data_IF_270728663963
#
_entry.id   IF_270728663963
#
_cell.length_a   1.000
_cell.length_b   1.000
_cell.length_c   1.000
_cell.angle_alpha   90.00
_cell.angle_beta   90.00
_cell.angle_gamma   90.00
#
_symmetry.space_group_name_H-M   'P 1'
#
loop_
_entity.id
_entity.type
_entity.pdbx_description
1 polymer ?
#
# COMPACT_ATOMS: atom_id res chain seq x y z
N UNK A 1 13.10 9.30 2.35
CA UNK A 1 13.27 10.04 1.44
C UNK A 1 12.03 11.12 0.54
N UNK A 2 11.22 11.42 1.74
CA UNK A 2 10.25 12.06 1.27
C UNK A 2 10.71 13.80 0.53
N UNK A 3 9.78 14.01 -0.28
CA UNK A 3 10.66 15.62 -0.56
C UNK A 3 11.77 15.54 -1.45
N UNK A 4 12.72 14.56 -1.96
CA UNK A 4 14.06 14.46 -2.28
C UNK A 4 14.11 14.99 -3.62
N UNK A 5 14.76 16.33 -3.55
CA UNK A 5 15.23 17.67 -4.15
C UNK A 5 14.61 16.90 -5.98
N UNK A 6 16.14 15.82 -6.03
CA UNK A 6 15.88 15.34 -6.89
C UNK A 6 15.46 14.15 -8.06
N UNK A 7 14.01 13.95 -6.89
CA UNK A 7 12.91 13.23 -7.75
C UNK A 7 11.84 13.91 -7.81
N UNK A 8 11.60 15.17 -7.37
CA UNK A 8 10.08 15.48 -6.92
C UNK A 8 9.34 16.25 -8.17
N UNK A 9 10.37 15.82 -9.71
CA UNK A 9 9.88 16.50 -10.72
C UNK A 9 9.42 15.35 -11.85
N UNK A 10 10.06 14.45 -11.11
CA UNK A 10 10.22 13.39 -12.06
C UNK A 10 8.88 11.88 -12.69
N UNK A 11 8.80 11.38 -13.38
CA UNK A 11 7.80 10.46 -13.46
C UNK A 11 8.00 9.22 -12.54
N UNK A 12 7.59 8.27 -13.12
CA UNK A 12 8.16 7.08 -12.17
C UNK A 12 9.18 6.65 -12.49
N UNK A 13 9.63 6.07 -13.62
CA UNK A 13 11.19 5.79 -13.70
C UNK A 13 12.21 6.68 -13.97
N UNK A 14 12.24 7.83 -13.86
CA UNK A 14 13.18 8.80 -13.20
C UNK A 14 12.94 9.09 -11.93
N UNK A 15 11.83 8.84 -11.12
CA UNK A 15 11.84 9.08 -10.18
C UNK A 15 12.62 7.44 -9.18
N UNK A 16 12.33 6.34 -9.76
CA UNK A 16 12.63 5.23 -9.43
C UNK A 16 14.39 5.23 -9.21
N UNK A 17 14.97 6.02 -10.53
CA UNK A 17 16.20 5.90 -11.06
C UNK A 17 17.05 7.02 -9.84
N UNK A 18 15.92 8.07 -9.64
CA UNK A 18 17.05 8.94 -8.27
C UNK A 18 16.92 8.40 -7.24
N UNK A 19 15.83 7.31 -7.21
CA UNK A 19 15.97 7.08 -5.54
C UNK A 19 16.66 5.69 -5.32
N UNK A 20 16.91 4.93 -6.23
CA UNK A 20 17.66 3.40 -6.08
C UNK A 20 19.05 3.71 -5.57
N UNK A 21 19.89 4.63 -5.88
CA UNK A 21 21.21 5.00 -5.15
C UNK A 21 21.04 5.00 -3.94
N UNK A 22 20.11 5.69 -2.92
CA UNK A 22 20.03 6.39 -1.72
C UNK A 22 19.10 4.99 -1.29
N UNK A 23 18.36 4.48 -1.72
CA UNK A 23 17.94 3.17 -1.00
C UNK A 23 18.96 1.88 -1.06
N UNK A 24 19.75 1.91 -1.99
CA UNK A 24 20.92 1.13 -1.46
C UNK A 24 22.05 1.16 -0.47
N UNK A 25 21.95 2.27 -0.07
CA UNK A 25 22.69 2.79 1.44
C UNK A 25 21.61 2.43 2.87
N UNK A 26 20.39 2.14 2.71
CA UNK A 26 19.31 1.43 3.98
C UNK A 26 20.29 0.63 4.44
N UNK A 27 19.62 0.69 5.83
CA UNK A 27 20.38 -0.35 6.71
C UNK A 27 18.85 -1.22 7.56
N UNK A 28 19.27 -2.27 8.77
CA UNK A 28 17.99 -2.60 9.07
C UNK A 28 17.04 -1.50 10.00
N UNK A 29 17.98 -0.93 10.53
CA UNK A 29 17.54 0.25 11.73
C UNK A 29 16.76 1.30 10.61
N UNK A 30 17.01 1.66 9.39
CA UNK A 30 16.35 2.78 8.79
C UNK A 30 15.21 1.75 8.12
N UNK A 31 14.92 0.88 7.89
CA UNK A 31 13.49 -0.07 7.71
C UNK A 31 12.38 0.53 9.02
N UNK A 32 13.10 -0.21 9.69
CA UNK A 32 12.38 -0.33 11.35
C UNK A 32 11.80 1.04 11.53
N UNK A 33 12.68 2.35 11.83
CA UNK A 33 12.33 3.47 12.17
C UNK A 33 11.52 3.97 10.81
N UNK A 34 11.54 4.16 9.79
CA UNK A 34 10.85 4.29 8.53
C UNK A 34 9.19 3.85 8.52
N UNK A 35 9.73 2.28 8.81
CA UNK A 35 8.01 1.61 8.89
C UNK A 35 6.91 2.11 10.08
N UNK A 36 8.44 2.49 11.75
CA UNK A 36 7.61 2.49 12.85
C UNK A 36 6.95 4.40 12.82
N UNK A 37 7.21 5.67 11.83
CA UNK A 37 7.18 7.04 11.16
C UNK A 37 5.65 6.52 10.56
N UNK A 38 6.39 5.66 9.32
CA UNK A 38 4.73 5.61 8.20
C UNK A 38 3.82 4.77 8.85
N UNK A 39 3.72 3.65 9.98
CA UNK A 39 2.80 3.27 10.29
C UNK A 39 1.88 3.99 11.18
N UNK A 40 2.76 4.83 12.11
CA UNK A 40 2.43 5.93 13.35
C UNK A 40 1.48 7.52 12.58
N UNK A 41 1.98 7.57 11.17
CA UNK A 41 1.46 8.39 10.73
C UNK A 41 -0.10 8.11 10.73
N UNK A 42 0.06 6.70 9.67
CA UNK A 42 -1.42 6.22 9.29
C UNK A 42 -2.23 6.19 10.54
N UNK A 43 -1.88 5.39 11.55
CA UNK A 43 -2.45 5.56 12.32
C UNK A 43 -3.73 6.41 13.19
N UNK A 44 -2.44 7.61 13.04
CA UNK A 44 -3.02 8.90 13.63
C UNK A 44 -3.95 9.75 12.56
N UNK A 45 -4.07 9.09 11.32
CA UNK A 45 -5.00 9.44 10.40
C UNK A 45 -6.74 8.68 10.69
N UNK A 46 -5.97 7.50 11.42
CA UNK A 46 -7.56 6.34 11.55
C UNK A 46 -7.24 5.25 11.17
N UNK A 47 -6.07 5.06 10.08
CA UNK A 47 -6.08 3.50 9.69
C UNK A 47 -5.71 2.56 10.82
N UNK A 48 -6.51 1.61 11.39
CA UNK A 48 -6.20 0.25 11.89
C UNK A 48 -5.60 -0.81 11.50
N UNK A 49 -6.39 -0.96 10.04
CA UNK A 49 -5.00 -2.08 9.42
C UNK A 49 -4.43 -1.27 8.06
N UNK A 50 -3.23 -1.96 7.64
CA UNK A 50 -2.52 -1.67 6.53
C UNK A 50 -1.65 -2.95 6.19
N UNK A 51 -1.13 -2.91 4.33
CA UNK A 51 -1.01 -3.27 3.83
C UNK A 51 0.32 -3.06 3.51
N UNK A 52 1.46 -3.67 3.42
CA UNK A 52 2.85 -2.64 3.01
C UNK A 52 3.35 -3.25 1.60
N UNK A 53 4.57 -2.58 0.79
CA UNK A 53 4.93 -3.14 -0.19
C UNK A 53 6.39 -3.00 0.29
N UNK A 54 7.28 -3.99 0.95
CA UNK A 54 8.85 -3.97 1.34
C UNK A 54 9.42 -4.97 0.10
N UNK A 55 9.73 -4.43 -1.07
CA UNK A 55 10.94 -5.41 -1.68
C UNK A 55 12.22 -4.72 -1.87
N UNK A 56 12.72 -4.27 -0.71
CA UNK A 56 14.40 -3.80 -1.25
C UNK A 56 14.67 -4.23 0.74
N UNK A 57 15.49 -5.10 0.03
CA UNK A 57 16.63 -5.84 1.21
C UNK A 57 17.99 -5.62 1.58
N UNK A 58 19.01 -4.52 0.71
CA UNK A 58 20.07 -3.92 1.10
C UNK A 58 20.34 -4.51 2.22
N UNK A 59 21.75 -4.59 2.83
CA UNK A 59 22.86 -4.11 3.60
C UNK A 59 22.07 -5.35 5.12
N UNK A 60 21.80 -6.38 4.87
CA UNK A 60 21.18 -7.14 5.46
C UNK A 60 19.79 -7.19 6.45
N UNK A 61 19.21 -6.43 5.56
CA UNK A 61 17.59 -5.50 5.98
C UNK A 61 16.97 -6.68 5.85
N UNK A 62 15.57 -7.39 6.47
CA UNK A 62 14.83 -8.30 6.87
C UNK A 62 13.38 -7.59 6.72
N UNK A 63 12.58 -8.93 6.42
CA UNK A 63 10.95 -8.16 6.61
C UNK A 63 10.53 -8.44 8.25
N UNK A 64 11.26 -8.99 9.28
CA UNK A 64 11.21 -9.14 10.40
C UNK A 64 11.85 -7.50 11.15
N UNK A 65 12.33 -6.30 10.32
CA UNK A 65 12.62 -4.97 10.85
C UNK A 65 10.94 -4.02 10.70
N UNK A 66 10.33 -4.73 9.81
CA UNK A 66 9.40 -3.97 9.72
C UNK A 66 8.00 -4.49 10.71
N UNK A 67 8.25 -5.59 10.73
CA UNK A 67 6.64 -6.64 11.71
C UNK A 67 7.47 -5.86 12.96
N UNK A 68 8.53 -5.76 13.51
CA UNK A 68 8.62 -5.32 15.30
C UNK A 68 8.17 -3.61 15.18
N UNK A 69 8.43 -2.99 13.89
CA UNK A 69 7.81 -2.00 13.70
C UNK A 69 6.49 -1.40 14.21
N UNK A 70 5.67 -2.95 13.18
CA UNK A 70 4.54 -2.48 13.41
C UNK A 70 3.86 -3.31 14.23
N UNK A 71 4.46 -3.97 15.41
CA UNK A 71 3.98 -4.99 16.60
C UNK A 71 4.20 -3.37 17.51
N UNK A 72 5.08 -2.82 17.82
CA UNK A 72 5.16 -1.79 18.84
C UNK A 72 4.41 -0.61 18.14
N UNK A 73 3.96 -0.53 17.20
CA UNK A 73 2.91 0.90 16.89
C UNK A 73 1.38 0.25 17.49
N UNK A 74 1.36 -0.86 16.90
CA UNK A 74 0.24 -1.92 17.65
C UNK A 74 -1.15 -1.92 16.56
N UNK A 75 -0.71 -1.45 15.53
CA UNK A 75 -1.83 -1.60 14.22
C UNK A 75 -1.98 -3.32 13.62
N UNK A 76 -3.08 -3.05 13.08
CA UNK A 76 -3.13 -4.90 12.29
C UNK A 76 -1.97 -4.65 11.00
N UNK A 77 -1.67 -5.50 10.52
CA UNK A 77 -0.43 -5.73 10.24
C UNK A 77 -0.54 -6.76 8.65
N UNK A 78 -0.56 -6.59 7.47
CA UNK A 78 -0.36 -7.74 6.36
C UNK A 78 1.04 -7.19 6.06
N UNK A 79 2.16 -8.06 6.62
CA UNK A 79 3.64 -8.13 5.57
C UNK A 79 3.34 -8.49 4.80
N UNK A 80 4.28 -7.70 3.40
CA UNK A 80 4.85 -8.34 2.22
C UNK A 80 6.09 -8.56 1.87
N UNK A 81 6.24 -10.30 2.09
CA UNK A 81 7.77 -10.19 1.54
C UNK A 81 7.79 -10.20 0.23
N UNK A 82 7.68 -9.50 -0.30
CA UNK A 82 8.31 -8.07 -2.04
C UNK A 82 9.57 -8.72 -2.50
N UNK A 83 9.92 -8.61 -3.83
CA UNK A 83 11.29 -8.54 -4.70
C UNK A 83 10.98 -8.14 -5.58
N UNK A 84 12.67 -8.40 -6.09
CA UNK A 84 12.96 -7.70 -7.34
C UNK A 84 14.48 -8.88 -7.50
N UNK A 85 14.88 -9.57 -8.80
CA UNK A 85 15.10 -10.28 -9.56
C UNK A 85 15.95 -9.87 -10.59
N UNK A 86 15.79 -8.97 -11.81
CA UNK A 86 15.77 -8.15 -13.00
C UNK A 86 16.44 -7.24 -12.38
N UNK A 87 18.06 -7.24 -12.69
CA UNK A 87 19.22 -5.32 -12.50
C UNK A 87 19.11 -5.08 -12.97
N UNK A 88 20.06 -4.36 -13.14
CA UNK A 88 20.54 -3.37 -14.74
C UNK A 88 21.13 -4.38 -15.57
N UNK A 89 22.11 -5.03 -14.86
CA UNK A 89 22.80 -6.35 -16.20
C UNK A 89 21.88 -7.41 -17.14
N UNK A 90 20.49 -7.33 -16.22
CA UNK A 90 19.44 -8.02 -16.92
C UNK A 90 18.44 -7.33 -17.76
N UNK A 91 18.42 -5.81 -17.93
CA UNK A 91 17.92 -5.42 -18.83
C UNK A 91 16.81 -4.54 -17.80
N UNK A 92 16.77 -4.94 -16.60
CA UNK A 92 15.85 -4.36 -15.18
C UNK A 92 16.44 -2.75 -14.84
N UNK A 93 15.63 -2.02 -13.82
CA UNK A 93 16.07 -0.95 -13.40
C UNK A 93 16.79 -0.59 -12.47
N UNK A 94 16.28 -1.43 -11.31
CA UNK A 94 17.04 -1.50 -10.07
C UNK A 94 18.67 -1.81 -10.26
N UNK A 95 19.75 -1.14 -9.65
CA UNK A 95 20.90 -1.75 -9.87
C UNK A 95 20.61 -3.18 -9.00
N UNK A 96 22.19 -3.86 -9.56
CA UNK A 96 22.12 -4.81 -9.44
C UNK A 96 22.60 -5.36 -8.03
N UNK A 97 22.73 -4.56 -7.40
CA UNK A 97 22.54 -4.76 -5.66
C UNK A 97 21.85 -4.38 -4.74
N UNK A 98 20.59 -4.59 -5.57
CA UNK A 98 19.21 -4.33 -4.81
C UNK A 98 18.33 -5.33 -5.05
N UNK A 99 18.74 -6.35 -5.99
CA UNK A 99 18.18 -7.38 -6.80
C UNK A 99 18.49 -8.80 -6.13
N UNK A 100 17.57 -9.62 -5.98
CA UNK A 100 17.91 -11.03 -5.31
C UNK A 100 18.21 -12.50 -5.54
N UNK A 101 18.67 -13.17 -5.47
CA UNK A 101 18.83 -14.79 -6.42
C UNK A 101 17.27 -15.55 -6.02
N UNK A 102 15.90 -15.89 -7.34
CA UNK A 102 15.01 -16.42 -7.12
C UNK A 102 14.55 -17.09 -5.70
N UNK A 103 15.94 -17.89 -6.22
CA UNK A 103 16.34 -19.40 -5.00
C UNK A 103 16.13 -19.07 -3.71
N UNK A 104 16.62 -17.73 -3.46
CA UNK A 104 17.09 -17.15 -2.47
C UNK A 104 15.37 -16.18 -1.75
N UNK A 105 14.58 -15.78 -2.52
CA UNK A 105 13.67 -14.89 -2.70
C UNK A 105 12.57 -16.20 -2.43
N UNK A 106 12.50 -17.00 -3.22
CA UNK A 106 11.48 -18.08 -2.71
C UNK A 106 11.44 -18.84 -1.20
N UNK A 107 13.12 -19.36 -0.80
CA UNK A 107 12.85 -19.79 0.23
C UNK A 107 13.02 -19.21 1.70
N UNK A 108 13.53 -17.32 1.57
CA UNK A 108 12.88 -16.60 2.29
C UNK A 108 11.54 -16.29 2.51
N UNK A 109 10.26 -16.26 1.70
CA UNK A 109 9.30 -16.12 1.31
C UNK A 109 9.00 -17.54 1.90
N UNK A 110 8.99 -18.66 1.81
CA UNK A 110 8.39 -19.53 3.12
C UNK A 110 8.77 -19.85 4.06
N UNK A 111 10.17 -19.04 4.39
CA UNK A 111 10.95 -18.86 6.11
C UNK A 111 9.75 -18.09 6.51
N UNK A 112 9.38 -16.75 5.79
CA UNK A 112 8.81 -15.52 6.85
C UNK A 112 7.14 -16.12 7.13
N UNK A 113 7.04 -16.80 5.81
CA UNK A 113 5.08 -17.26 6.26
C UNK A 113 5.60 -18.69 7.46
N UNK A 114 6.10 -19.23 7.13
CA UNK A 114 6.20 -20.23 8.20
C UNK A 114 6.33 -19.99 9.79
N UNK A 115 7.23 -18.55 9.71
CA UNK A 115 7.34 -17.85 11.22
C UNK A 115 6.52 -17.27 11.54
N UNK A 116 5.48 -16.28 10.68
CA UNK A 116 4.92 -15.27 11.09
C UNK A 116 3.80 -15.04 10.81
N UNK A 117 3.05 -15.72 9.71
CA UNK A 117 1.88 -15.76 9.43
C UNK A 117 1.20 -16.50 10.72
N UNK A 118 -0.15 -15.43 10.96
CA UNK A 118 -1.02 -15.78 11.54
C UNK A 118 -2.85 -15.90 10.44
N UNK A 119 -2.97 -17.02 10.47
CA UNK A 119 -4.27 -17.45 9.51
C UNK A 119 -5.67 -17.04 10.74
N UNK A 120 -5.45 -17.21 11.94
CA UNK A 120 -7.02 -16.93 12.80
C UNK A 120 -7.57 -15.61 12.60
N UNK A 121 -8.28 -16.00 13.00
CA UNK A 121 -9.74 -14.77 13.18
C UNK A 121 -9.33 -13.56 13.78
N UNK A 122 -9.44 -12.42 13.37
CA UNK A 122 -8.66 -11.12 14.19
C UNK A 122 -7.26 -11.15 14.50
N UNK A 123 -6.63 -12.12 13.70
CA UNK A 123 -5.45 -12.04 13.38
C UNK A 123 -5.04 -10.54 13.11
N UNK A 124 -3.52 -10.39 14.13
CA UNK A 124 -2.87 -8.65 13.95
C UNK A 124 -2.00 -8.72 13.49
N UNK A 125 -1.39 -10.08 12.64
CA UNK A 125 -0.24 -10.27 11.50
C UNK A 125 -0.27 -11.18 10.71
N UNK A 126 -0.45 -11.05 9.20
CA UNK A 126 -0.38 -11.80 8.38
C UNK A 126 0.82 -11.49 7.33
N UNK A 127 1.18 -12.56 6.71
CA UNK A 127 2.15 -12.53 5.59
C UNK A 127 1.53 -12.68 3.97
N UNK A 128 1.85 -11.84 2.86
CA UNK A 128 1.40 -12.10 1.44
C UNK A 128 2.78 -12.04 1.20
N UNK A 129 3.25 -12.62 -0.01
CA UNK A 129 3.96 -12.51 -1.04
C UNK A 129 4.12 -11.24 -2.29
N UNK A 130 4.81 -10.65 -2.85
CA UNK A 130 4.57 -9.38 -3.27
C UNK A 130 5.96 -9.50 -4.21
N UNK A 131 6.22 -10.15 -5.64
CA UNK A 131 6.87 -9.57 -6.28
C UNK A 131 6.65 -7.82 -7.04
N UNK A 132 7.62 -7.12 -6.85
CA UNK A 132 7.37 -5.61 -7.17
C UNK A 132 7.04 -5.36 -8.18
N UNK A 133 6.99 -5.72 -9.42
CA UNK A 133 6.55 -5.25 -10.83
C UNK A 133 6.61 -6.12 -11.47
N UNK A 134 5.76 -6.11 -12.94
CA UNK A 134 6.19 -6.84 -14.21
C UNK A 134 7.93 -6.61 -14.69
N UNK A 135 8.34 -5.69 -14.47
CA UNK A 135 9.50 -5.07 -15.27
C UNK A 135 10.44 -5.13 -14.33
N UNK A 136 10.63 -5.80 -13.02
CA UNK A 136 11.33 -5.67 -12.30
C UNK A 136 11.77 -7.59 -11.63
N UNK A 137 10.67 -8.10 -11.87
CA UNK A 137 10.98 -9.57 -11.54
C UNK A 137 10.58 -10.53 -12.76
N UNK A 138 11.16 -11.87 -12.62
CA UNK A 138 11.28 -12.42 -14.10
C UNK A 138 9.47 -13.64 -14.02
N UNK A 139 9.32 -13.43 -15.37
CA UNK A 139 8.40 -14.48 -15.33
C UNK A 139 8.19 -15.76 -14.61
N UNK A 140 9.27 -16.36 -14.38
CA UNK A 140 9.41 -17.57 -13.77
C UNK A 140 9.20 -17.24 -11.90
N UNK A 141 9.62 -16.26 -11.77
CA UNK A 141 9.50 -16.06 -10.07
C UNK A 141 8.24 -15.58 -10.13
N UNK A 142 7.32 -14.91 -11.13
CA UNK A 142 6.29 -14.71 -10.43
C UNK A 142 5.19 -15.84 -10.35
N UNK A 143 5.38 -16.94 -11.54
CA UNK A 143 4.22 -18.43 -11.36
C UNK A 143 4.85 -19.30 -10.25
N UNK A 144 5.97 -19.38 -9.78
CA UNK A 144 6.94 -20.00 -8.44
C UNK A 144 5.89 -19.16 -7.54
N UNK A 145 6.12 -18.05 -7.09
CA UNK A 145 5.43 -17.24 -6.22
C UNK A 145 4.10 -17.36 -6.05
N UNK A 146 3.13 -17.51 -7.16
CA UNK A 146 1.93 -18.04 -7.24
C UNK A 146 1.31 -19.01 -6.47
N UNK A 147 2.36 -19.70 -7.31
CA UNK A 147 1.76 -21.87 -6.39
C UNK A 147 2.62 -21.05 -5.18
N UNK A 148 3.56 -20.86 -4.35
CA UNK A 148 4.00 -20.77 -3.45
C UNK A 148 3.08 -20.46 -2.61
N UNK A 149 2.57 -19.19 -2.75
CA UNK A 149 1.77 -18.43 -2.07
C UNK A 149 0.04 -19.32 -2.08
N UNK A 150 0.03 -19.95 -3.02
CA UNK A 150 -1.44 -21.07 -3.34
C UNK A 150 -1.28 -22.05 -2.10
N UNK A 151 -0.10 -22.65 -1.79
CA UNK A 151 0.63 -23.43 -1.47
C UNK A 151 0.45 -22.95 0.47
N UNK A 152 0.30 -22.44 0.86
CA UNK A 152 0.70 -21.86 2.07
C UNK A 152 -0.98 -21.39 2.37
N UNK A 153 -1.81 -20.71 1.45
CA UNK A 153 -2.57 -20.21 1.36
C UNK A 153 -2.64 -18.43 2.16
N UNK A 154 -1.78 -18.06 1.16
CA UNK A 154 -1.16 -16.94 1.81
C UNK A 154 -1.79 -15.84 0.45
N UNK A 155 -1.93 -14.62 0.53
CA UNK A 155 -2.36 -13.56 -0.27
C UNK A 155 -0.94 -13.01 -1.04
N UNK A 156 -1.65 -12.45 -2.55
CA UNK A 156 -0.52 -11.88 -3.10
C UNK A 156 -0.58 -10.54 -3.57
N UNK A 157 0.66 -9.67 -3.97
CA UNK A 157 0.75 -8.41 -3.96
C UNK A 157 1.51 -8.13 -5.11
N UNK A 158 1.59 -7.28 -5.93
CA UNK A 158 1.99 -6.62 -7.09
C UNK A 158 1.87 -5.29 -7.48
N UNK A 159 2.65 -4.16 -8.19
CA UNK A 159 2.21 -3.15 -8.63
C UNK A 159 1.80 -3.44 -9.90
N UNK A 160 0.83 -2.91 -11.34
CA UNK A 160 0.61 -3.48 -11.99
C UNK A 160 -0.40 -2.02 -12.81
N UNK A 161 0.30 -1.91 -14.02
CA UNK A 161 -0.51 -1.00 -15.35
C UNK A 161 -0.24 0.24 -14.49
N UNK A 162 0.79 0.95 -13.67
CA UNK A 162 0.69 2.02 -13.17
C UNK A 162 0.55 3.59 -14.04
N UNK A 163 1.09 3.52 -15.36
CA UNK A 163 1.53 4.05 -16.30
C UNK A 163 1.42 3.64 -17.76
N UNK A 164 1.73 4.15 -18.54
CA UNK A 164 1.63 3.72 -20.09
C UNK A 164 2.94 3.37 -20.07
N UNK A 165 3.78 3.01 -19.32
CA UNK A 165 5.57 2.47 -19.67
C UNK A 165 5.38 1.25 -19.21
N UNK A 166 4.21 0.85 -18.25
CA UNK A 166 4.12 -0.45 -17.91
C UNK A 166 3.44 -1.24 -18.97
N UNK A 167 2.69 -0.53 -19.69
CA UNK A 167 1.76 -1.67 -20.95
C UNK A 167 2.72 -1.55 -22.15
N UNK A 168 3.47 -0.90 -22.18
CA UNK A 168 4.56 -0.83 -23.37
C UNK A 168 5.52 -1.86 -23.45
N UNK A 169 6.06 -1.72 -21.79
CA UNK A 169 7.02 -2.97 -21.08
C UNK A 169 6.27 -4.25 -21.37
N UNK A 170 4.88 -4.45 -21.06
CA UNK A 170 4.36 -5.99 -21.46
C UNK A 170 4.01 -6.23 -22.68
N UNK A 171 3.66 -5.18 -23.42
CA UNK A 171 3.21 -5.47 -24.78
C UNK A 171 4.68 -5.96 -25.50
N UNK A 172 5.54 -5.39 -25.41
CA UNK A 172 6.78 -5.22 -26.25
C UNK A 172 7.89 -6.21 -26.03
N UNK A 173 8.10 -6.85 -24.49
CA UNK A 173 8.25 -8.25 -24.09
C UNK A 173 7.66 -9.32 -23.87
N UNK A 174 6.69 -9.35 -23.82
CA UNK A 174 5.60 -10.56 -23.32
C UNK A 174 4.41 -10.59 -24.53
N UNK A 175 4.48 -9.35 -25.43
CA UNK A 175 2.99 -9.65 -26.59
C UNK A 175 1.80 -9.61 -26.20
N UNK A 176 1.77 -9.09 -24.68
CA UNK A 176 0.73 -9.11 -23.69
C UNK A 176 0.08 -7.76 -23.07
N UNK A 177 -1.03 -7.20 -22.84
CA UNK A 177 -1.41 -5.98 -21.79
C UNK A 177 -1.24 -6.73 -19.99
N UNK A 178 -0.94 -5.88 -19.61
CA UNK A 178 -0.83 -6.25 -17.87
C UNK A 178 -1.54 -7.35 -17.60
N UNK A 179 -3.05 -7.60 -17.65
CA UNK A 179 -4.07 -7.84 -17.55
C UNK A 179 -4.21 -9.23 -17.90
N UNK A 180 -3.79 -9.58 -19.14
CA UNK A 180 -3.36 -10.83 -19.87
C UNK A 180 -2.08 -11.20 -19.27
N UNK A 181 -1.28 -10.39 -18.95
CA UNK A 181 0.54 -10.91 -18.36
C UNK A 181 -0.09 -11.85 -17.38
N UNK A 182 -0.65 -11.02 -16.30
CA UNK A 182 -0.91 -11.64 -14.58
C UNK A 182 -1.83 -12.99 -14.68
N UNK A 183 -3.01 -13.17 -15.82
CA UNK A 183 -3.74 -14.03 -15.62
C UNK A 183 -2.77 -15.41 -15.80
N UNK A 184 -1.99 -15.29 -17.18
CA UNK A 184 -1.15 -16.41 -17.88
C UNK A 184 0.04 -16.51 -16.86
N UNK A 185 0.20 -15.78 -15.74
CA UNK A 185 0.97 -15.94 -14.81
C UNK A 185 0.11 -16.67 -13.39
N UNK A 186 -1.00 -16.29 -13.13
CA UNK A 186 -1.77 -17.12 -12.23
C UNK A 186 -2.13 -15.51 -10.63
N UNK A 187 -2.05 -14.65 -11.44
CA UNK A 187 -1.95 -13.49 -10.33
C UNK A 187 -3.31 -13.01 -10.39
N UNK A 188 -4.60 -13.74 -10.52
CA UNK A 188 -6.05 -13.27 -10.51
C UNK A 188 -6.78 -14.34 -9.52
N UNK A 189 -7.78 -13.19 -8.55
CA UNK A 189 -8.48 -14.08 -7.56
C UNK A 189 -8.06 -13.13 -6.28
N UNK A 190 -9.61 -13.86 -5.74
CA UNK A 190 -9.76 -13.12 -4.34
C UNK A 190 -8.39 -12.59 -3.16
N UNK A 191 -7.58 -13.85 -3.76
CA UNK A 191 -6.58 -14.19 -2.73
C UNK A 191 -4.93 -12.74 -3.25
N UNK A 192 -5.67 -12.12 -4.47
CA UNK A 192 -4.51 -11.65 -5.04
C UNK A 192 -5.14 -9.81 -4.93
N UNK A 193 -4.55 -8.84 -5.26
CA UNK A 193 -4.80 -7.36 -5.28
C UNK A 193 -3.65 -6.76 -6.06
N UNK A 194 -3.93 -5.97 -6.53
CA UNK A 194 -2.53 -4.84 -7.34
C UNK A 194 -2.85 -3.63 -7.12
N UNK A 195 -1.30 -3.06 -7.14
CA UNK A 195 -1.27 -1.41 -6.54
C UNK A 195 -1.59 -0.61 -7.74
N UNK A 196 -1.98 0.56 -7.96
CA UNK A 196 -2.48 1.45 -9.01
C UNK A 196 -3.38 1.01 -10.36
N UNK A 197 -3.33 0.49 -10.70
CA UNK A 197 -4.12 -0.15 -12.08
C UNK A 197 -4.78 1.20 -12.84
N UNK A 198 -4.30 1.95 -12.93
CA UNK A 198 -4.89 3.49 -13.79
C UNK A 198 -5.29 3.47 -14.97
N UNK A 199 -3.70 2.47 -15.94
CA UNK A 199 -3.82 2.20 -17.28
C UNK A 199 -5.05 0.83 -17.77
N UNK A 200 -5.59 -0.01 -16.73
CA UNK A 200 -6.08 -1.20 -16.99
C UNK A 200 -7.20 -0.67 -17.89
N UNK A 201 -7.39 -1.55 -18.88
CA UNK A 201 -8.69 -0.95 -20.23
C UNK A 201 -9.85 -1.96 -19.12
N UNK A 202 -11.13 -1.47 -20.42
CA UNK A 202 -12.58 -2.35 -19.78
C UNK A 202 -12.55 -4.05 -20.10
N UNK A 203 -11.59 -4.81 -20.65
CA UNK A 203 -11.34 -6.15 -20.30
C UNK A 203 -10.76 -6.51 -19.45
N UNK A 204 -9.76 -5.95 -18.69
CA UNK A 204 -8.95 -6.06 -17.64
C UNK A 204 -9.62 -5.89 -16.20
N UNK A 205 -10.30 -4.82 -16.60
CA UNK A 205 -11.52 -4.47 -15.26
C UNK A 205 -12.93 -5.75 -15.36
N UNK A 206 -13.51 -6.04 -16.08
CA UNK A 206 -14.14 -6.92 -15.96
C UNK A 206 -13.56 -8.02 -15.72
N UNK A 207 -12.45 -8.61 -16.12
CA UNK A 207 -11.70 -9.98 -15.74
C UNK A 207 -11.17 -9.71 -13.97
N UNK A 208 -10.88 -8.79 -13.60
CA UNK A 208 -11.24 -8.37 -12.02
C UNK A 208 -12.24 -8.50 -11.36
N UNK A 209 -13.20 -8.16 -12.34
CA UNK A 209 -14.32 -8.24 -11.08
C UNK A 209 -15.27 -9.46 -11.22
N UNK A 210 -14.90 -10.21 -12.49
CA UNK A 210 -15.13 -11.77 -12.48
C UNK A 210 -14.52 -12.51 -11.68
N UNK A 211 -12.74 -12.45 -11.37
CA UNK A 211 -12.25 -12.81 -10.50
C UNK A 211 -12.63 -12.99 -9.26
N UNK A 212 -12.64 -11.68 -8.92
CA UNK A 212 -12.76 -11.16 -6.96
C UNK A 212 -11.01 -10.61 -7.00
N UNK A 213 -10.55 -10.38 -8.27
CA UNK A 213 -8.87 -9.48 -7.74
C UNK A 213 -9.50 -8.42 -7.22
N UNK A 214 -8.16 -8.04 -5.91
CA UNK A 214 -8.18 -6.39 -5.72
C UNK A 214 -7.74 -5.42 -6.09
N UNK A 215 -8.10 -4.18 -5.90
CA UNK A 215 -7.41 -2.94 -6.46
C UNK A 215 -6.78 -2.43 -5.02
N UNK A 216 -5.85 -2.08 -5.14
CA UNK A 216 -5.41 -1.23 -3.99
C UNK A 216 -5.05 0.32 -4.95
N UNK A 217 -6.43 1.45 -4.51
CA UNK A 217 -6.31 2.62 -5.46
C UNK A 217 -5.29 3.52 -4.99
N UNK A 218 -4.29 4.16 -5.28
CA UNK A 218 -3.23 4.98 -4.64
C UNK A 218 -3.34 6.34 -5.27
N UNK A 219 -4.60 7.17 -4.94
CA UNK A 219 -4.80 8.45 -5.95
C UNK A 219 -3.61 9.82 -5.88
N UNK A 220 -3.00 10.22 -4.03
CA UNK A 220 -2.04 10.98 -4.15
C UNK A 220 -0.69 10.67 -5.50
N UNK A 221 -0.41 8.80 -4.94
CA UNK A 221 0.98 8.78 -5.83
C UNK A 221 0.76 9.11 -6.75
N UNK A 222 -0.77 8.32 -7.68
CA UNK A 222 -0.90 8.54 -9.05
C UNK A 222 -0.65 9.92 -9.70
N UNK A 223 -1.20 11.06 -8.64
CA UNK A 223 -1.31 12.15 -8.96
C UNK A 223 0.45 12.84 -9.23
N UNK A 224 1.25 12.64 -8.23
CA UNK A 224 2.28 12.99 -7.81
C UNK A 224 3.66 12.26 -8.93
N UNK A 225 3.28 10.97 -9.59
CA UNK A 225 3.78 10.46 -10.21
C UNK A 225 3.49 10.90 -11.83
N UNK A 226 2.31 11.51 -12.27
CA UNK A 226 1.63 11.71 -12.65
C UNK A 226 1.53 10.50 -13.79
N UNK A 227 1.00 9.55 -13.59
CA UNK A 227 0.34 8.14 -14.13
C UNK A 227 -1.07 8.60 -14.36
N UNK A 228 -1.55 9.35 -13.86
CA UNK A 228 -3.65 9.28 -14.11
C UNK A 228 -3.96 9.31 -13.17
N UNK A 229 -5.21 9.57 -13.82
CA UNK A 229 -6.42 9.63 -13.09
C UNK A 229 -7.36 7.78 -13.01
N UNK A 230 -7.35 7.38 -12.34
CA UNK A 230 -7.55 6.31 -12.07
C UNK A 230 -8.91 6.39 -12.55
N UNK A 231 -9.62 5.11 -12.89
CA UNK A 231 -11.38 5.16 -13.16
C UNK A 231 -11.50 4.81 -12.51
N UNK A 232 -11.84 5.00 -11.10
CA UNK A 232 -12.10 4.45 -9.79
C UNK A 232 -14.00 3.83 -9.95
N UNK A 233 -14.71 4.86 -10.24
CA UNK A 233 -16.42 5.33 -11.12
C UNK A 233 -16.36 3.63 -11.70
N UNK A 234 -15.73 3.20 -12.72
CA UNK A 234 -15.81 2.48 -13.67
C UNK A 234 -15.50 0.42 -13.00
N UNK A 235 -14.56 0.75 -12.05
CA UNK A 235 -14.13 -0.24 -11.27
C UNK A 235 -15.30 -0.69 -10.37
N UNK A 236 -15.58 0.09 -9.35
CA UNK A 236 -16.67 -0.14 -8.64
C UNK A 236 -18.26 -0.37 -8.93
N UNK A 237 -18.69 -0.06 -10.74
CA UNK A 237 -19.42 -0.03 -11.02
C UNK A 237 -19.26 -1.55 -11.73
N UNK A 238 -18.48 -2.03 -11.92
CA UNK A 238 -18.08 -3.41 -12.57
C UNK A 238 -18.33 -4.28 -11.49
N UNK A 239 -18.18 -4.06 -10.39
CA UNK A 239 -18.10 -4.86 -9.30
C UNK A 239 -16.47 -5.42 -8.75
N UNK A 240 -15.71 -4.47 -8.87
CA UNK A 240 -14.17 -5.07 -8.98
C UNK A 240 -13.93 -4.41 -7.39
N UNK A 241 -13.37 -5.26 -6.06
CA UNK A 241 -13.30 -5.19 -5.28
C UNK A 241 -11.89 -3.96 -5.26
N UNK A 242 -12.41 -2.69 -4.27
CA UNK A 242 -11.30 -1.60 -4.40
C UNK A 242 -11.10 -1.11 -2.89
N UNK A 243 -9.92 -1.15 -2.34
CA UNK A 243 -9.11 -0.31 -1.21
C UNK A 243 -8.65 1.28 -1.63
N UNK A 244 -8.13 1.71 -0.75
CA UNK A 244 -7.65 3.18 -0.74
C UNK A 244 -5.80 2.31 -0.04
N UNK A 245 -4.83 3.08 -0.55
CA UNK A 245 -3.44 3.11 -0.38
C UNK A 245 -3.09 4.57 -0.30
N UNK A 246 -1.87 4.55 0.61
CA UNK A 246 -0.98 5.89 0.81
C UNK A 246 -0.05 5.60 -0.16
N UNK A 247 0.67 4.29 -0.56
CA UNK A 247 2.07 4.23 -1.33
C UNK A 247 2.80 4.56 -0.37
N UNK A 248 3.89 4.89 -0.95
CA UNK A 248 5.54 5.03 -0.33
C UNK A 248 5.42 6.40 0.20
N UNK A 249 6.12 6.52 1.13
CA UNK A 249 6.48 8.15 1.49
C UNK A 249 7.61 8.99 0.88
N UNK A 250 7.72 8.22 -0.81
CA UNK A 250 8.68 8.84 -1.16
C UNK A 250 7.95 9.21 -2.97
N UNK A 251 6.65 8.54 -3.04
CA UNK A 251 5.56 9.16 -3.85
C UNK A 251 4.53 9.56 -3.61
N UNK A 252 4.15 9.39 -2.42
CA UNK A 252 2.69 10.49 -1.43
C UNK A 252 3.03 11.53 -0.69
N UNK A 253 4.07 11.70 -0.21
CA UNK A 253 4.64 12.59 0.53
C UNK A 253 3.83 12.78 2.10
N UNK A 254 3.05 11.55 2.10
CA UNK A 254 1.74 11.46 3.05
C UNK A 254 1.47 10.36 3.55
N UNK A 255 1.11 9.89 4.42
CA UNK A 255 0.71 8.99 5.30
C UNK A 255 -0.99 8.89 5.58
N UNK A 256 -1.89 9.68 4.78
CA UNK A 256 -2.95 9.99 5.60
C UNK A 256 -4.05 9.56 5.01
N UNK A 257 -4.68 8.25 5.33
CA UNK A 257 -5.61 7.66 4.51
C UNK A 257 -6.98 8.48 4.42
N UNK A 258 -7.34 9.40 4.83
CA UNK A 258 -8.86 9.88 4.69
C UNK A 258 -8.48 11.07 3.69
N UNK A 259 -6.81 11.72 3.76
CA UNK A 259 -6.55 12.15 2.57
C UNK A 259 -6.72 11.92 1.12
N UNK A 260 -6.43 10.41 1.23
CA UNK A 260 -6.59 9.26 0.11
C UNK A 260 -8.15 9.48 -0.77
N UNK A 261 -8.95 9.42 0.50
CA UNK A 261 -9.76 9.03 0.46
C UNK A 261 -10.89 10.24 -0.31
N UNK A 262 -10.40 11.97 0.57
CA UNK A 262 -11.04 12.86 -0.20
C UNK A 262 -10.27 13.10 -1.33
N UNK A 263 -9.44 12.57 -2.05
CA UNK A 263 -8.70 12.92 -3.12
C UNK A 263 -9.27 11.80 -3.79
N UNK A 264 -9.55 10.71 -3.87
CA UNK A 264 -10.35 9.75 -4.96
C UNK A 264 -11.58 10.17 -5.30
N UNK A 265 -12.20 10.51 -4.04
CA UNK A 265 -13.57 11.66 -4.40
C UNK A 265 -13.33 12.81 -5.21
N UNK A 266 -12.71 13.31 -5.49
CA UNK A 266 -12.49 14.94 -6.19
C UNK A 266 -11.72 14.55 -7.56
N UNK A 267 -10.83 13.20 -7.36
CA UNK A 267 -10.49 13.25 -8.95
C UNK A 267 -11.99 12.57 -9.65
N UNK A 268 -12.37 11.66 -9.53
CA UNK A 268 -13.62 11.15 -9.89
C UNK A 268 -14.62 12.67 -10.30
N UNK A 269 -15.00 13.43 -9.05
CA UNK A 269 -15.57 13.90 -9.50
C UNK A 269 -15.55 15.36 -10.36
N UNK A 270 -14.30 15.77 -10.74
CA UNK A 270 -13.69 16.89 -11.65
C UNK A 270 -13.65 15.78 -12.89
N UNK A 271 -13.38 14.71 -13.49
CA UNK A 271 -13.45 13.61 -14.71
C UNK A 271 -14.77 13.41 -14.93
N UNK A 272 -15.61 13.14 -14.15
CA UNK A 272 -17.11 12.36 -14.47
C UNK A 272 -18.27 13.34 -14.08
N UNK A 273 -18.14 14.25 -13.00
CA UNK A 273 -19.29 14.93 -12.24
C UNK A 273 -19.21 15.18 -11.01
N UNK A 274 -19.83 16.25 -10.93
CA UNK A 274 -19.88 15.95 -8.90
C UNK A 274 -21.10 15.30 -8.43
N UNK A 275 -22.05 14.27 -9.34
CA UNK A 275 -22.55 13.53 -8.53
C UNK A 275 -22.19 12.35 -8.49
N UNK A 276 -20.92 12.14 -8.80
CA UNK A 276 -20.38 10.65 -9.35
C UNK A 276 -19.58 10.00 -8.24
N UNK A 277 -19.36 10.67 -7.69
CA UNK A 277 -18.65 9.73 -6.02
C UNK A 277 -18.73 10.95 -5.15
N UNK A 278 -19.43 10.21 -3.97
CA UNK A 278 -20.16 10.67 -2.80
C UNK A 278 -18.93 10.49 -1.55
N UNK A 279 -18.95 11.15 -0.68
CA UNK A 279 -18.38 10.98 0.72
C UNK A 279 -18.02 9.69 1.54
N UNK A 280 -19.51 9.01 1.16
CA UNK A 280 -19.90 7.84 1.96
C UNK A 280 -19.02 6.92 0.97
N UNK A 281 -18.77 6.79 -0.01
CA UNK A 281 -18.09 6.13 -1.25
C UNK A 281 -16.92 5.62 -0.91
N UNK A 282 -16.32 7.40 -0.82
CA UNK A 282 -14.80 7.43 -0.70
C UNK A 282 -14.69 6.44 1.35
N UNK A 283 -15.24 7.27 1.93
CA UNK A 283 -15.02 6.35 3.17
C UNK A 283 -15.54 4.26 3.44
N UNK A 284 -16.23 4.26 2.76
CA UNK A 284 -16.54 2.96 2.10
C UNK A 284 -15.53 1.78 1.38
N UNK A 285 -14.47 2.80 0.41
CA UNK A 285 -13.56 2.23 -0.23
C UNK A 285 -12.37 2.21 0.93
N UNK A 286 -11.99 3.01 1.70
CA UNK A 286 -11.30 3.41 2.93
C UNK A 286 -11.40 2.19 4.35
N UNK A 287 -12.65 1.37 4.31
CA UNK A 287 -13.49 0.85 5.12
C UNK A 287 -13.54 -0.35 4.65
N UNK A 288 -15.01 -1.22 4.73
CA UNK A 288 -14.98 -2.25 3.93
C UNK A 288 -14.22 -2.77 2.81
N UNK A 289 -14.09 -1.91 1.59
CA UNK A 289 -13.23 -1.60 0.51
C UNK A 289 -11.90 -2.17 0.43
N UNK A 290 -11.18 -2.20 1.38
CA UNK A 290 -9.86 -2.57 2.20
C UNK A 290 -10.04 -3.51 2.60
N UNK A 291 -10.97 -4.01 3.58
CA UNK A 291 -11.26 -5.60 3.89
C UNK A 291 -11.05 -6.46 3.00
N UNK A 292 -12.05 -6.09 2.22
CA UNK A 292 -12.60 -7.06 0.78
C UNK A 292 -10.95 -7.35 0.02
N UNK A 293 -9.95 -6.34 -0.68
CA UNK A 293 -9.19 -6.53 -0.59
C UNK A 293 -8.14 -7.28 -0.38
N UNK A 294 -7.99 -6.97 1.22
CA UNK A 294 -7.33 -8.24 1.56
C UNK A 294 -7.61 -9.37 2.22
N UNK A 295 -8.80 -9.60 1.66
CA UNK A 295 -9.94 -11.43 1.72
C UNK A 295 -10.03 -11.24 3.22
N UNK A 296 -10.43 -9.81 3.84
CA UNK A 296 -10.75 -10.39 5.54
C UNK A 296 -12.05 -9.57 5.50
N UNK A 297 -12.96 -11.10 6.35
CA UNK A 297 -14.11 -10.78 6.44
C UNK A 297 -14.68 -10.23 8.19
N UNK A 298 -13.64 -10.11 9.13
CA UNK A 298 -13.26 -10.03 10.47
C UNK A 298 -13.15 -8.38 11.02
N UNK A 299 -12.83 -7.92 9.54
CA UNK A 299 -12.57 -6.11 10.02
C UNK A 299 -13.63 -5.29 9.08
N UNK A 300 -12.75 -4.20 8.77
CA UNK A 300 -13.47 -2.98 8.26
C UNK A 300 -14.96 -2.68 8.34
N UNK A 301 -15.45 -2.84 9.79
CA UNK A 301 -17.01 -2.58 10.21
C UNK A 301 -17.35 -2.86 11.49
N UNK A 302 -17.97 -1.91 12.12
CA UNK A 302 -18.75 -2.17 13.50
C UNK A 302 -19.69 -2.86 13.22
N UNK A 303 -19.08 -4.06 13.62
CA UNK A 303 -20.85 -4.90 13.99
C UNK A 303 -20.19 -6.43 14.97
N UNK A 304 -21.24 -6.99 15.40
CA UNK A 304 -21.17 -8.01 16.19
C UNK A 304 -19.65 -9.42 15.77
N UNK A 305 -19.33 -9.67 16.31
CA UNK A 305 -17.98 -10.45 15.62
C UNK A 305 -17.10 -10.17 14.87
N UNK A 306 -17.31 -8.82 14.58
CA UNK A 306 -16.11 -8.34 13.84
C UNK A 306 -14.36 -7.87 15.26
N UNK A 307 -13.27 -7.28 14.60
CA UNK A 307 -12.20 -6.84 15.42
C UNK A 307 -12.86 -5.28 15.78
N UNK A 308 -12.52 -5.13 17.20
CA UNK A 308 -12.75 -4.01 17.71
C UNK A 308 -11.93 -2.64 17.32
N UNK A 309 -12.05 -2.54 15.84
CA UNK A 309 -11.21 -1.58 15.91
C UNK A 309 -11.93 -0.08 15.00
N UNK A 310 -11.65 1.20 15.67
CA UNK A 310 -12.04 1.99 15.11
C UNK A 310 -11.34 2.99 15.25
N UNK A 311 -11.85 4.58 14.25
CA UNK A 311 -11.32 5.75 14.26
C UNK A 311 -12.40 6.65 15.00
N UNK A 312 -11.60 7.61 15.94
CA UNK A 312 -12.75 8.65 16.83
C UNK A 312 -12.47 9.50 16.49
N UNK A 313 -13.37 10.64 15.69
CA UNK A 313 -13.04 11.87 15.63
C UNK A 313 -13.54 12.68 16.58
N UNK A 314 -12.96 13.94 17.13
CA UNK A 314 -13.92 14.95 17.88
C UNK A 314 -13.92 15.86 16.68
N UNK A 315 -15.88 16.27 16.84
CA UNK A 315 -16.51 17.04 16.25
C UNK A 315 -16.16 18.46 16.15
N UNK A 316 -15.64 18.63 17.59
CA UNK A 316 -15.19 20.11 17.92
C UNK A 316 -13.88 21.30 17.59
N UNK A 317 -13.65 20.22 16.37
CA UNK A 317 -12.14 20.71 15.77
C UNK A 317 -13.18 22.04 14.84
N UNK A 318 -12.21 23.52 14.73
CA UNK A 318 -11.99 24.10 14.00
C UNK A 318 -12.13 23.62 12.53
N UNK A 319 -11.77 22.62 12.24
CA UNK A 319 -11.77 21.91 10.64
C UNK A 319 -13.23 21.46 10.31
N UNK A 320 -13.75 21.26 11.63
CA UNK A 320 -15.52 20.06 11.08
C UNK A 320 -16.39 21.34 11.90
N UNK A 321 -16.24 22.55 12.06
CA UNK A 321 -17.02 23.50 12.38
C UNK A 321 -18.54 24.26 11.24
N UNK A 322 -19.34 24.06 11.78
CA UNK A 322 -20.58 24.07 10.38
C UNK A 322 -21.07 22.09 10.20
N UNK A 323 -20.20 21.82 10.06
CA UNK A 323 -20.88 19.72 9.52
C UNK A 323 -21.91 19.40 9.85
N UNK A 324 -22.14 20.16 10.84
CA UNK A 324 -23.88 19.56 11.55
C UNK A 324 -25.28 18.40 10.93
N UNK A 325 -24.76 19.05 9.55
CA UNK A 325 -25.72 18.95 8.64
C UNK A 325 -25.53 16.94 8.13
N UNK A 326 -24.29 16.74 8.26
CA UNK A 326 -23.53 15.71 7.85
C UNK A 326 -22.24 15.98 8.45
N UNK A 327 -21.77 15.53 9.72
CA UNK A 327 -20.60 14.97 10.12
C UNK A 327 -19.85 13.91 9.37
N UNK A 328 -20.23 13.25 9.08
CA UNK A 328 -19.60 11.94 8.29
C UNK A 328 -19.10 12.47 6.82
N UNK A 329 -19.70 12.96 6.12
CA UNK A 329 -19.26 13.70 4.40
C UNK A 329 -18.15 14.78 5.89
N UNK A 330 -18.54 15.42 6.45
CA UNK A 330 -17.47 16.58 6.66
C UNK A 330 -15.87 16.14 7.03
N UNK A 331 -15.97 14.53 7.41
CA UNK A 331 -14.52 13.91 7.74
C UNK A 331 -13.95 13.69 6.02
N UNK A 332 -14.53 13.96 4.81
CA UNK A 332 -13.96 13.28 3.85
C UNK A 332 -13.86 15.03 3.12
N UNK A 333 -14.58 16.07 2.87
CA UNK A 333 -14.48 17.04 3.12
C UNK A 333 -13.77 18.28 3.22
N UNK A 334 -13.56 17.71 4.24
CA UNK A 334 -12.69 18.65 5.54
C UNK A 334 -11.41 18.35 6.28
N UNK A 335 -11.06 17.03 5.36
CA UNK A 335 -9.41 16.44 5.47
C UNK A 335 -8.67 17.05 5.30
N UNK A 336 -7.25 17.22 5.64
CA UNK A 336 -6.45 16.01 6.58
C UNK A 336 -6.89 16.43 8.02
N UNK A 337 -7.59 15.65 8.97
CA UNK A 337 -7.18 16.02 10.10
C UNK A 337 -6.79 14.72 11.08
N UNK A 338 -6.63 14.64 12.18
CA UNK A 338 -6.33 13.97 13.19
C UNK A 338 -7.48 12.93 13.90
N UNK A 339 -7.79 11.73 14.30
CA UNK A 339 -8.29 10.99 15.03
C UNK A 339 -8.36 11.58 16.63
N UNK A 340 -9.53 11.65 17.79
CA UNK A 340 -8.96 11.76 18.54
C UNK A 340 -8.64 10.58 19.60
N UNK A 341 -9.22 9.38 19.04
CA UNK A 341 -8.34 8.20 19.50
C UNK A 341 -8.19 7.08 17.96
N UNK A 342 -7.69 6.11 17.87
CA UNK A 342 -7.51 4.70 17.05
C UNK A 342 -7.09 3.91 18.16
N UNK A 343 -8.52 2.95 18.00
CA UNK A 343 -8.55 1.96 18.74
C UNK A 343 -8.22 0.34 17.65
N UNK A 344 -7.17 -0.37 17.95
CA UNK A 344 -7.20 -1.92 17.37
C UNK A 344 -7.30 -2.86 18.20
N UNK A 345 -7.95 -4.04 17.69
CA UNK A 345 -8.37 -5.09 18.55
C UNK A 345 -8.56 -4.71 19.99
N UNK A 346 -9.72 -3.89 20.21
CA UNK A 346 -9.73 -3.03 21.61
C UNK A 346 -8.74 -2.03 21.80
N UNK A 347 -7.85 -2.10 21.85
CA UNK A 347 -6.87 -1.29 22.63
C UNK A 347 -6.33 0.09 22.12
N UNK A 348 -6.73 1.73 22.51
CA UNK A 348 -6.08 2.73 22.19
C UNK A 348 -4.79 2.65 21.98
N UNK A 349 -3.92 2.42 20.48
CA UNK A 349 -2.55 2.53 20.18
C UNK A 349 -2.54 4.18 20.15
N UNK A 350 -3.81 5.37 19.61
CA UNK A 350 -3.14 6.53 19.63
C UNK A 350 -3.92 7.17 19.81
N UNK A 351 -3.95 8.78 20.82
CA UNK A 351 -4.82 9.31 21.16
C UNK A 351 -3.87 10.78 20.97
N UNK A 352 -4.88 12.05 20.78
CA UNK A 352 -4.94 13.34 20.19
C UNK A 352 -3.57 13.87 19.82
N UNK A 353 -2.90 12.29 18.62
CA UNK A 353 -2.00 12.97 17.79
C UNK A 353 -0.23 12.05 18.83
N UNK A 354 -0.59 11.39 19.56
CA UNK A 354 0.39 10.92 20.28
C UNK A 354 0.50 9.10 19.99
N UNK A 355 1.46 8.41 20.20
CA UNK A 355 1.03 7.21 20.18
C UNK A 355 1.34 6.17 21.86
N UNK A 356 0.67 5.27 21.94
CA UNK A 356 0.29 4.78 23.15
C UNK A 356 1.16 3.94 23.60
N UNK A 357 1.93 3.40 23.17
CA UNK A 357 2.85 2.35 22.66
C UNK A 357 4.49 3.09 23.31
N UNK A 358 4.60 4.00 22.87
CA UNK A 358 6.20 4.56 22.69
C UNK A 358 6.50 6.09 22.27
N UNK A 359 7.28 6.80 22.99
CA UNK A 359 7.57 7.89 22.26
C UNK A 359 7.89 8.49 21.31
N UNK A 360 6.75 9.43 20.51
CA UNK A 360 7.22 9.78 19.11
C UNK A 360 8.65 10.39 18.95
N UNK A 361 8.62 11.23 20.20
CA UNK A 361 9.50 12.32 19.86
C UNK A 361 10.75 11.81 19.38
N UNK A 362 10.98 10.44 20.26
CA UNK A 362 12.47 9.83 21.09
C UNK A 362 12.66 9.50 18.94
N UNK A 363 11.37 8.82 18.59
CA UNK A 363 11.34 8.10 17.29
C UNK A 363 11.52 9.53 15.92
N UNK A 364 11.06 10.09 16.09
CA UNK A 364 11.44 11.59 14.90
C UNK A 364 12.57 12.16 14.58
N UNK A 365 13.51 12.05 15.91
CA UNK A 365 14.89 12.35 16.04
C UNK A 365 15.93 11.11 15.65
N UNK A 366 15.44 9.89 15.90
CA UNK A 366 16.42 8.65 15.78
C UNK A 366 15.74 8.30 13.94
N UNK A 367 14.69 9.15 13.49
CA UNK A 367 14.39 9.23 11.93
C UNK A 367 14.79 10.77 11.40
N UNK A 368 14.86 11.22 11.83
CA UNK A 368 15.75 12.44 11.09
C UNK A 368 17.33 11.93 10.50
N UNK A 369 17.68 11.72 12.29
CA UNK A 369 18.78 11.66 11.74
C UNK A 369 19.61 10.00 10.63
N UNK A 370 18.46 9.20 10.91
CA UNK A 370 18.10 8.22 9.77
C UNK A 370 18.21 8.45 8.45
N UNK A 371 17.31 9.46 7.77
CA UNK A 371 17.56 10.23 6.81
C UNK A 371 18.03 11.52 6.68
N UNK A 372 19.18 12.32 7.29
CA UNK A 372 20.31 12.62 7.00
C UNK A 372 21.95 11.88 6.57
N UNK A 373 21.68 11.18 7.15
CA UNK A 373 22.86 10.16 6.86
C UNK A 373 22.41 9.28 5.45
N UNK A 374 20.97 9.10 4.52
CA UNK A 374 20.80 8.38 3.65
C UNK A 374 21.42 9.63 2.72
N UNK A 375 20.59 10.81 3.49
CA UNK A 375 21.06 11.34 2.01
C UNK A 375 22.07 12.58 2.11
N UNK A 376 23.17 12.28 2.96
CA UNK A 376 24.32 12.93 2.97
C UNK A 376 24.62 14.63 3.18
N UNK A 377 23.68 14.72 4.17
CA UNK A 377 23.27 15.73 5.02
C UNK A 377 23.73 16.12 6.44
#
# INVERSE_FOLDING_TARGET
>A
TRCYTNAQNESLFGWLTSLYPIWNKIIPSDIYISSLIGLSEMVMSGCTTSSDHLYLFPNGSKLENQIEAAKLVGCRFHATRGSMSIGVSKGGLPPDTLVEEENFILKDCQRVIETFHDDADLSMLKIALAPCSPFSVSQNLMKETAILARDFSVGMHTHLAENKEDIIYTEENFGMRPGEYIEALGWLGNDVWHAHCVQLDENEVSLFAKTGTGIAHCPCSNMRLASGIAPLRNWLDAGVNVGLGVDGSSSNDSGHLLNEARQAMLLQRVNLGADKFSAREALYTATRGGAKVLNRNDIGQIAVGKAADFAVYDLNQISLSGTWSDPLAGLVFCSPMHTAYTICNGRVISESGNMSNFDLGVSLDEHKSASKRLLDL
#
